data_IF_823303123428
#
_entry.id   IF_823303123428
#
_cell.length_a   1.000
_cell.length_b   1.000
_cell.length_c   1.000
_cell.angle_alpha   90.00
_cell.angle_beta   90.00
_cell.angle_gamma   90.00
#
_symmetry.space_group_name_H-M   'P 1'
#
loop_
_entity.id
_entity.type
_entity.pdbx_description
1 polymer ?
#
# COMPACT_ATOMS: atom_id res chain seq x y z
N UNK A 1 -4.87 -20.57 -2.22
CA UNK A 1 -3.53 -20.28 -2.17
C UNK A 1 -3.14 -19.92 -0.83
N UNK A 2 -2.48 -20.84 -0.09
CA UNK A 2 -2.15 -20.23 1.31
C UNK A 2 -1.40 -19.16 0.87
N UNK A 3 -1.71 -18.02 2.09
CA UNK A 3 -1.07 -16.66 2.36
C UNK A 3 0.20 -17.08 2.67
N UNK A 4 1.41 -17.28 2.26
CA UNK A 4 2.63 -17.45 2.58
C UNK A 4 2.73 -16.03 3.13
N UNK A 5 3.32 -16.24 4.71
CA UNK A 5 3.91 -15.25 5.43
C UNK A 5 5.59 -14.77 5.36
N UNK A 6 5.77 -13.77 5.59
CA UNK A 6 6.96 -12.78 5.44
C UNK A 6 7.88 -13.77 6.12
N UNK A 7 9.20 -13.65 5.10
CA UNK A 7 10.64 -14.12 5.24
C UNK A 7 11.72 -13.45 6.33
N UNK A 8 12.25 -13.80 7.14
CA UNK A 8 12.72 -13.67 8.18
C UNK A 8 13.45 -12.29 7.91
N UNK A 9 14.13 -12.88 6.11
CA UNK A 9 15.57 -11.60 5.58
C UNK A 9 14.07 -10.03 4.96
N UNK A 10 13.01 -10.77 4.76
CA UNK A 10 12.10 -9.78 4.59
C UNK A 10 11.74 -8.64 5.39
N UNK A 11 11.68 -9.25 6.71
CA UNK A 11 11.07 -8.88 7.69
C UNK A 11 12.13 -7.66 8.79
N UNK A 12 13.57 -8.24 8.31
CA UNK A 12 14.78 -7.88 9.12
C UNK A 12 15.23 -6.59 7.79
N UNK A 13 15.15 -6.86 6.44
CA UNK A 13 14.96 -5.67 5.94
C UNK A 13 13.98 -4.14 6.04
N UNK A 14 12.97 -4.74 6.10
CA UNK A 14 11.87 -3.75 6.68
C UNK A 14 11.52 -2.66 8.03
N UNK A 15 12.32 -4.03 8.63
CA UNK A 15 11.65 -3.30 10.36
C UNK A 15 13.35 -2.88 10.63
N UNK A 16 14.13 -3.01 10.22
CA UNK A 16 15.62 -2.08 10.24
C UNK A 16 15.51 -0.19 9.69
N UNK A 17 14.79 -0.09 8.88
CA UNK A 17 14.19 1.03 8.27
C UNK A 17 12.41 1.64 8.82
N UNK A 18 12.61 0.88 10.13
CA UNK A 18 11.41 1.66 10.59
C UNK A 18 10.01 1.17 9.60
N UNK A 19 9.89 0.56 9.00
CA UNK A 19 8.82 0.20 8.08
C UNK A 19 7.72 -0.58 8.76
N UNK A 20 6.46 -0.88 8.35
CA UNK A 20 6.19 -1.37 9.52
C UNK A 20 5.81 -2.57 8.16
N UNK A 21 5.62 -4.40 8.77
CA UNK A 21 5.94 -4.94 7.70
C UNK A 21 4.94 -5.77 7.25
N UNK A 22 4.30 -5.73 5.87
CA UNK A 22 3.18 -5.86 5.32
C UNK A 22 2.78 -7.68 5.65
N UNK A 23 1.77 -8.08 6.17
CA UNK A 23 1.29 -9.49 6.81
C UNK A 23 1.86 -10.38 5.35
N UNK A 24 1.84 -10.72 4.27
CA UNK A 24 1.78 -11.19 3.03
C UNK A 24 3.98 -11.58 2.55
N UNK A 25 4.03 -12.78 2.15
CA UNK A 25 5.34 -12.50 1.18
C UNK A 25 5.53 -11.91 -0.24
N UNK A 26 4.27 -11.63 -0.71
CA UNK A 26 3.87 -11.01 -1.91
C UNK A 26 4.06 -9.17 -1.52
N UNK A 27 3.25 -9.08 -0.67
CA UNK A 27 3.03 -7.57 -0.16
C UNK A 27 4.67 -7.24 -0.24
N UNK A 28 4.90 -7.98 1.53
CA UNK A 28 6.90 -7.69 1.38
C UNK A 28 7.84 -7.75 0.28
N UNK A 29 7.53 -8.34 -0.89
CA UNK A 29 8.52 -8.76 -2.28
C UNK A 29 7.87 -7.21 -2.83
N UNK A 30 6.79 -7.22 -2.73
CA UNK A 30 6.83 -5.96 -3.67
C UNK A 30 7.36 -4.64 -3.43
N UNK A 31 6.98 -4.50 -1.68
CA UNK A 31 7.29 -2.97 -1.33
C UNK A 31 8.94 -3.21 -1.32
N UNK A 32 9.25 -4.23 -1.04
CA UNK A 32 11.07 -3.99 -0.95
C UNK A 32 11.56 -3.98 -2.76
N UNK A 33 11.13 -4.30 -3.28
CA UNK A 33 10.81 -4.12 -4.72
C UNK A 33 11.05 -2.21 -5.53
N UNK A 34 9.83 -1.91 -4.95
CA UNK A 34 9.27 -0.42 -4.92
C UNK A 34 10.47 0.67 -4.18
N UNK A 35 10.99 0.04 -2.65
CA UNK A 35 12.12 0.86 -2.24
C UNK A 35 13.59 0.37 -2.84
N UNK A 36 13.71 -0.75 -3.46
CA UNK A 36 14.92 -1.02 -4.07
C UNK A 36 15.20 -0.17 -5.67
N UNK A 37 13.81 -0.60 -6.42
CA UNK A 37 14.12 0.27 -7.32
C UNK A 37 13.00 1.14 -8.16
N UNK A 38 12.10 1.77 -7.54
CA UNK A 38 10.73 2.16 -7.67
C UNK A 38 10.51 1.39 -8.54
N UNK A 39 9.03 1.55 -9.00
CA UNK A 39 8.10 1.19 -9.92
C UNK A 39 7.11 2.71 -11.01
N UNK A 40 8.31 3.13 -11.13
CA UNK A 40 8.09 4.34 -12.25
C UNK A 40 6.70 5.59 -11.87
N UNK A 41 6.56 5.47 -10.24
CA UNK A 41 5.78 6.38 -9.55
C UNK A 41 6.95 7.75 -8.59
N UNK A 42 6.78 8.03 -7.58
CA UNK A 42 7.77 9.12 -6.68
C UNK A 42 8.71 8.21 -5.91
N UNK A 43 9.89 9.10 -6.00
CA UNK A 43 10.90 8.65 -5.08
C UNK A 43 11.94 8.53 -5.72
N UNK A 44 13.44 9.41 -6.09
CA UNK A 44 14.12 9.23 -6.86
C UNK A 44 15.29 8.13 -6.78
N UNK A 45 15.36 8.25 -5.19
CA UNK A 45 16.76 7.34 -4.71
C UNK A 45 15.45 6.11 -3.57
N UNK A 46 16.49 5.30 -3.21
CA UNK A 46 16.12 4.35 -1.93
C UNK A 46 15.25 5.12 -0.77
N UNK A 47 16.36 6.28 -0.25
CA UNK A 47 16.16 6.88 0.49
C UNK A 47 15.12 7.76 0.30
N UNK A 48 14.93 8.35 -0.64
CA UNK A 48 13.25 8.75 -0.78
C UNK A 48 12.45 8.08 -0.84
N UNK A 49 12.53 6.93 -1.13
CA UNK A 49 11.65 6.00 -1.17
C UNK A 49 11.27 5.37 -0.05
N UNK A 50 12.27 5.29 1.21
CA UNK A 50 12.22 4.55 2.34
C UNK A 50 10.88 5.84 3.32
N UNK A 51 11.64 7.03 2.74
CA UNK A 51 10.86 7.78 4.03
C UNK A 51 9.55 8.55 3.56
N UNK A 52 9.11 8.25 1.84
CA UNK A 52 7.96 8.17 1.90
C UNK A 52 7.25 7.02 1.93
N UNK A 53 7.37 5.69 1.93
CA UNK A 53 6.97 4.61 2.62
C UNK A 53 6.53 4.65 4.01
N UNK A 54 7.75 5.33 4.93
CA UNK A 54 7.25 5.64 6.51
C UNK A 54 5.98 6.52 6.35
N UNK A 55 6.07 7.62 5.63
CA UNK A 55 5.46 8.69 5.62
C UNK A 55 3.69 8.50 5.29
N UNK A 56 3.57 7.92 3.90
CA UNK A 56 2.31 6.97 4.01
C UNK A 56 2.00 6.13 4.78
N UNK A 57 3.04 5.25 5.60
CA UNK A 57 2.34 4.41 6.56
C UNK A 57 1.70 5.31 7.91
N UNK A 58 2.55 5.91 8.28
CA UNK A 58 2.11 6.86 9.57
C UNK A 58 0.40 7.92 9.34
N UNK A 59 0.34 7.86 8.05
CA UNK A 59 -0.67 8.91 7.45
C UNK A 59 -2.21 7.94 7.38
N UNK A 60 -1.86 6.42 6.87
CA UNK A 60 -3.09 5.56 6.49
C UNK A 60 -3.10 4.01 7.21
N UNK A 61 -2.01 3.74 7.67
CA UNK A 61 -2.02 2.50 8.49
C UNK A 61 -2.33 2.65 9.89
N UNK A 62 -3.67 1.72 10.46
CA UNK A 62 -4.20 2.05 11.34
C UNK A 62 -5.93 2.98 11.55
N UNK A 63 -5.56 3.56 10.56
CA UNK A 63 -6.35 4.97 10.21
C UNK A 63 -7.92 4.17 9.99
N UNK A 64 -9.09 5.05 10.75
CA UNK A 64 -10.45 4.67 10.12
C UNK A 64 -10.53 5.44 8.54
N UNK A 65 -11.41 4.59 7.35
CA UNK A 65 -11.56 5.03 6.12
C UNK A 65 -12.56 4.94 5.75
N UNK A 66 -13.50 5.72 5.00
CA UNK A 66 -14.38 5.54 4.03
C UNK A 66 -14.26 5.07 2.75
N UNK A 67 -14.52 4.22 2.50
CA UNK A 67 -13.79 3.73 0.26
C UNK A 67 -15.36 4.52 -0.53
N UNK A 68 -14.68 4.83 -1.75
CA UNK A 68 -15.11 5.75 -2.58
C UNK A 68 -15.50 4.36 -4.12
N UNK A 69 -14.72 3.55 -4.02
CA UNK A 69 -14.64 2.45 -4.84
C UNK A 69 -15.98 1.92 -5.56
N UNK A 70 -16.47 1.93 -6.47
CA UNK A 70 -18.24 1.20 -6.96
C UNK A 70 -18.73 0.21 -6.05
N UNK A 71 -17.64 -0.84 -5.89
CA UNK A 71 -18.15 -1.99 -5.03
C UNK A 71 -18.52 -1.82 -3.47
N UNK A 72 -17.80 -0.83 -3.62
CA UNK A 72 -17.91 -0.97 -1.75
C UNK A 72 -18.37 1.04 -1.34
N UNK A 73 -19.18 1.62 -1.93
CA UNK A 73 -19.08 2.89 -1.93
C UNK A 73 -19.83 3.07 -0.80
N UNK A 74 -19.05 4.23 0.05
CA UNK A 74 -19.90 4.49 1.54
C UNK A 74 -19.11 3.70 2.67
N UNK A 75 -19.07 2.81 2.33
CA UNK A 75 -18.62 1.14 3.07
C UNK A 75 -17.01 2.07 4.16
N UNK A 76 -17.32 1.62 5.87
CA UNK A 76 -16.92 2.18 6.55
C UNK A 76 -15.39 0.66 7.21
N UNK A 77 -14.26 1.30 7.05
CA UNK A 77 -13.54 0.61 7.26
C UNK A 77 -11.83 1.11 7.83
N UNK A 78 -11.08 0.31 8.38
CA UNK A 78 -9.69 0.07 8.66
C UNK A 78 -8.57 0.04 8.11
N UNK A 79 -7.61 0.72 7.44
CA UNK A 79 -6.78 0.09 6.93
C UNK A 79 -5.26 -0.49 8.11
N UNK A 80 -4.96 -1.88 7.48
CA UNK A 80 -4.30 -3.14 7.96
C UNK A 80 -3.05 -2.63 7.60
N UNK A 81 -2.72 -2.49 6.45
CA UNK A 81 -0.96 -2.27 6.22
C UNK A 81 -1.18 -1.75 4.33
N UNK A 82 -0.32 -0.96 3.92
CA UNK A 82 -0.26 -0.80 2.55
C UNK A 82 1.15 -1.59 1.73
N UNK A 83 0.28 -1.80 0.47
CA UNK A 83 0.78 -2.84 -0.40
C UNK A 83 1.49 -1.33 -1.72
N UNK A 84 2.96 -2.36 -2.11
CA UNK A 84 3.27 -1.08 -3.33
C UNK A 84 2.86 -1.80 -4.20
N UNK A 85 2.29 -1.14 -5.52
CA UNK A 85 1.94 -1.43 -6.81
C UNK A 85 3.22 -1.64 -7.55
N UNK A 86 2.51 -2.80 -8.19
CA UNK A 86 3.67 -3.57 -9.44
C UNK A 86 3.76 -2.42 -10.42
N UNK A 87 4.80 -3.09 -11.00
CA UNK A 87 5.57 -1.90 -12.22
C UNK A 87 4.37 -1.86 -13.57
N UNK A 88 3.73 -3.13 -13.76
CA UNK A 88 2.36 -3.18 -14.57
C UNK A 88 1.41 -2.71 -14.17
N UNK A 89 0.85 -2.85 -12.70
CA UNK A 89 -0.20 -1.81 -12.37
C UNK A 89 -0.18 -0.15 -13.08
N UNK A 90 0.93 0.15 -12.31
CA UNK A 90 1.46 1.70 -12.67
C UNK A 90 1.34 1.98 -14.26
N UNK A 91 2.13 1.18 -15.25
CA UNK A 91 1.90 1.48 -16.31
C UNK A 91 0.51 1.26 -16.83
N UNK A 92 -0.27 0.37 -16.85
CA UNK A 92 -1.93 0.48 -16.79
C UNK A 92 -2.60 1.63 -16.46
N UNK A 93 -2.34 2.27 -15.02
CA UNK A 93 -2.89 3.25 -14.54
C UNK A 93 -2.13 4.65 -15.61
N UNK A 94 -1.01 4.70 -15.90
CA UNK A 94 -0.55 5.43 -17.36
C UNK A 94 -1.01 5.19 -18.35
N UNK A 95 -1.51 3.95 -18.74
CA UNK A 95 -2.04 4.50 -20.05
C UNK A 95 -3.26 5.15 -20.24
N UNK A 96 -4.19 4.38 -18.81
CA UNK A 96 -5.63 4.81 -18.58
C UNK A 96 -5.55 6.25 -18.42
N UNK A 97 -4.60 7.00 -18.86
CA UNK A 97 -4.33 8.51 -18.86
C UNK A 97 -4.57 9.09 -17.34
N UNK A 98 -4.52 8.12 -16.18
CA UNK A 98 -4.67 8.42 -14.84
C UNK A 98 -3.14 9.44 -14.40
N UNK A 99 -3.58 10.95 -13.47
CA UNK A 99 -2.96 12.00 -13.14
C UNK A 99 -2.34 11.37 -11.69
N UNK A 100 -3.31 10.40 -11.12
CA UNK A 100 -3.06 10.18 -9.46
C UNK A 100 -2.59 9.15 -9.32
N UNK A 101 -1.10 8.86 -9.85
CA UNK A 101 -0.11 7.40 -9.67
C UNK A 101 0.58 7.27 -8.21
N UNK A 102 -0.17 6.93 -7.16
CA UNK A 102 -0.09 6.29 -5.98
C UNK A 102 0.93 5.24 -6.22
N UNK A 103 2.07 5.24 -5.31
CA UNK A 103 3.08 3.95 -5.55
C UNK A 103 2.15 3.22 -4.50
N UNK A 104 1.12 3.30 -3.80
CA UNK A 104 0.47 2.18 -2.88
C UNK A 104 -0.71 2.36 -3.18
N UNK A 105 -1.08 1.03 -2.62
CA UNK A 105 -2.54 0.68 -2.06
C UNK A 105 -3.11 0.15 -0.57
N UNK A 106 -3.99 0.28 -0.02
CA UNK A 106 -4.07 -0.08 1.02
C UNK A 106 -4.84 -0.84 1.50
N UNK A 107 -4.75 -2.12 2.29
CA UNK A 107 -5.69 -3.50 2.30
C UNK A 107 -6.65 -2.67 3.99
N UNK A 108 -7.89 -2.61 3.51
CA UNK A 108 -8.91 -2.38 4.27
C UNK A 108 -9.51 -2.94 4.74
N UNK A 109 -9.67 -3.63 6.29
CA UNK A 109 -10.63 -4.19 7.09
C UNK A 109 -12.09 -3.37 6.92
N UNK A 110 -12.88 -4.06 6.30
CA UNK A 110 -14.51 -3.62 6.38
C UNK A 110 -14.88 -3.79 7.75
N UNK A 111 -16.07 -3.19 7.87
CA UNK A 111 -17.04 -3.53 9.14
C UNK A 111 -17.41 -5.08 8.78
N UNK A 112 -17.70 -5.47 7.75
CA UNK A 112 -18.54 -6.92 7.79
C UNK A 112 -17.47 -7.97 7.35
N UNK A 113 -16.29 -7.69 7.92
CA UNK A 113 -15.18 -8.39 8.20
C UNK A 113 -14.35 -8.78 6.96
N UNK A 114 -14.79 -8.12 5.79
CA UNK A 114 -13.94 -8.54 5.00
C UNK A 114 -12.48 -7.86 4.59
N UNK A 115 -11.66 -8.07 3.54
CA UNK A 115 -10.67 -7.16 3.58
C UNK A 115 -10.29 -7.30 2.14
N UNK A 116 -10.07 -5.95 1.42
CA UNK A 116 -9.69 -5.77 0.22
C UNK A 116 -8.65 -4.86 0.14
N UNK A 117 -8.16 -5.11 -0.79
CA UNK A 117 -6.77 -3.90 -1.56
C UNK A 117 -7.35 -3.14 -2.50
N UNK A 118 -6.86 -1.60 -2.06
CA UNK A 118 -7.70 -0.06 -2.65
C UNK A 118 -6.74 0.66 -2.93
N UNK A 119 -7.07 1.53 -4.36
CA UNK A 119 -6.33 2.37 -3.83
C UNK A 119 -6.30 3.71 -3.43
N UNK A 120 -5.56 4.27 -3.00
CA UNK A 120 -5.72 5.46 -1.88
C UNK A 120 -6.48 6.68 -2.45
N UNK A 121 -6.82 6.70 -3.79
CA UNK A 121 -7.46 7.29 -4.18
C UNK A 121 -8.53 7.14 -3.88
N UNK A 122 -9.13 5.91 -3.95
CA UNK A 122 -10.56 5.54 -3.24
C UNK A 122 -10.97 5.79 -1.85
N UNK A 123 -10.06 5.95 -1.20
CA UNK A 123 -10.08 6.09 0.22
C UNK A 123 -10.01 7.49 0.81
N UNK A 124 -10.89 8.08 1.89
CA UNK A 124 -11.23 9.09 2.30
C UNK A 124 -10.70 9.31 4.20
N UNK A 125 -9.89 9.33 4.59
CA UNK A 125 -9.71 9.64 6.18
C UNK A 125 -10.87 10.01 6.65
N UNK A 126 -10.94 9.36 7.68
CA UNK A 126 -12.42 9.41 8.41
C UNK A 126 -11.73 10.91 9.90
N UNK A 127 -10.40 10.79 10.18
CA UNK A 127 -9.79 11.37 11.27
C UNK A 127 -9.46 12.63 11.54
N UNK A 128 -9.78 13.47 10.12
CA UNK A 128 -9.19 15.03 10.44
C UNK A 128 -10.16 16.13 10.41
#
# INVERSE_FOLDING_TARGET
MAISNPTIKQRAFLEARGIIVPPTKGSCKLLISYIKQGNGTVGNDESARIALTIAYQKKWVGEAVRAHASFAKGDGGVVRYLGARSVDDVMIFRDSGSTKLHPFEANVRFDNGKSQMLSLSNLELLGL
#
